data_IF_494258971623
#
_entry.id   IF_494258971623
#
_cell.length_a   1.000
_cell.length_b   1.000
_cell.length_c   1.000
_cell.angle_alpha   90.00
_cell.angle_beta   90.00
_cell.angle_gamma   90.00
#
_symmetry.space_group_name_H-M   'P 1'
#
loop_
_entity.id
_entity.type
_entity.pdbx_description
1 polymer ?
#
# COMPACT_ATOMS: atom_id res chain seq x y z
N UNK A 1 -40.84 44.59 19.01
CA UNK A 1 -40.85 43.29 19.50
C UNK A 1 -40.88 42.50 18.60
N UNK A 2 -39.50 42.08 17.12
CA UNK A 2 -39.22 40.83 16.68
C UNK A 2 -38.18 40.40 17.15
N UNK A 3 -38.49 38.97 17.08
CA UNK A 3 -37.36 38.10 18.12
C UNK A 3 -36.62 37.89 17.01
N UNK A 4 -35.67 38.61 17.13
CA UNK A 4 -34.09 37.87 16.99
C UNK A 4 -33.78 36.40 17.41
N UNK A 5 -34.44 35.87 16.89
CA UNK A 5 -34.08 33.64 17.01
C UNK A 5 -32.87 33.57 15.76
N UNK A 6 -32.06 34.75 15.62
CA UNK A 6 -30.82 33.87 14.39
C UNK A 6 -30.16 34.00 16.34
N UNK A 7 -30.02 32.32 15.98
CA UNK A 7 -28.79 31.67 16.73
C UNK A 7 -28.16 31.66 15.77
N UNK A 8 -26.66 31.82 16.50
CA UNK A 8 -25.20 31.73 15.68
C UNK A 8 -24.99 30.66 14.53
N UNK A 9 -24.58 30.69 13.35
CA UNK A 9 -24.33 30.23 12.95
C UNK A 9 -24.97 28.49 12.46
N UNK A 10 -25.50 29.00 11.23
CA UNK A 10 -25.11 28.58 9.78
C UNK A 10 -24.27 27.75 9.94
N UNK A 11 -24.07 26.32 10.39
CA UNK A 11 -23.50 25.19 9.97
C UNK A 11 -24.50 24.24 9.71
N UNK A 12 -25.13 23.97 8.52
CA UNK A 12 -24.88 23.22 7.25
C UNK A 12 -25.03 21.69 7.53
N UNK A 13 -25.45 21.29 6.45
CA UNK A 13 -25.82 19.69 6.61
C UNK A 13 -24.61 18.84 6.87
N UNK A 14 -23.30 19.53 6.97
CA UNK A 14 -22.12 19.02 7.91
C UNK A 14 -21.58 19.09 9.17
N UNK A 15 -23.37 19.48 9.78
CA UNK A 15 -22.87 19.41 11.27
C UNK A 15 -22.50 18.36 11.98
N UNK A 16 -22.90 17.03 11.26
CA UNK A 16 -22.30 15.60 11.83
C UNK A 16 -20.49 15.16 12.51
N UNK A 17 -20.22 16.45 12.09
CA UNK A 17 -18.43 16.19 11.72
C UNK A 17 -17.37 16.92 12.85
N UNK A 18 -18.65 17.82 14.06
CA UNK A 18 -18.35 18.48 15.91
C UNK A 18 -17.69 17.17 16.33
N UNK A 19 -16.42 17.05 17.21
CA UNK A 19 -16.20 16.24 18.16
C UNK A 19 -16.92 16.87 19.47
N UNK A 20 -17.75 17.16 19.30
CA UNK A 20 -18.77 17.87 20.53
C UNK A 20 -18.83 16.70 21.96
N UNK A 21 -18.11 15.21 21.44
CA UNK A 21 -18.29 14.47 22.15
C UNK A 21 -17.40 13.15 22.14
N UNK A 22 -16.70 12.82 22.93
CA UNK A 22 -15.83 11.99 23.42
C UNK A 22 -16.27 10.42 22.86
N UNK A 23 -17.11 10.17 22.95
CA UNK A 23 -17.91 9.05 22.52
C UNK A 23 -17.37 9.05 20.51
N UNK A 24 -17.39 10.13 19.92
CA UNK A 24 -17.96 9.90 18.48
C UNK A 24 -16.04 10.06 17.81
N UNK A 25 -14.94 10.93 18.55
CA UNK A 25 -13.77 10.63 18.72
C UNK A 25 -13.47 9.20 18.41
N UNK A 26 -13.91 9.23 19.95
CA UNK A 26 -14.01 7.15 19.99
C UNK A 26 -14.11 6.33 18.72
N UNK A 27 -15.20 6.84 17.95
CA UNK A 27 -15.89 5.56 16.96
C UNK A 27 -15.27 5.88 15.85
N UNK A 28 -14.85 7.38 15.19
CA UNK A 28 -14.01 7.85 14.36
C UNK A 28 -12.69 7.38 14.49
N UNK A 29 -11.94 7.42 15.54
CA UNK A 29 -10.61 6.67 16.08
C UNK A 29 -10.71 5.32 15.61
N UNK A 30 -11.04 4.81 16.06
CA UNK A 30 -11.76 3.42 15.96
C UNK A 30 -11.78 2.57 14.64
N UNK A 31 -12.63 3.49 14.24
CA UNK A 31 -13.00 3.37 12.55
C UNK A 31 -11.84 3.50 11.28
N UNK A 32 -10.84 4.60 11.74
CA UNK A 32 -9.84 5.19 11.20
C UNK A 32 -8.96 3.37 11.19
N UNK A 33 -8.40 3.39 12.57
CA UNK A 33 -7.35 2.63 12.71
C UNK A 33 -8.27 1.39 12.29
N UNK A 34 -9.01 0.75 12.27
CA UNK A 34 -9.24 -0.56 11.62
C UNK A 34 -8.74 -0.61 10.02
N UNK A 35 -9.56 0.40 9.27
CA UNK A 35 -9.21 0.94 8.05
C UNK A 35 -7.85 0.50 7.73
N UNK A 36 -6.99 1.60 8.26
CA UNK A 36 -5.38 1.60 8.65
C UNK A 36 -4.66 0.15 9.24
N UNK A 37 -5.46 -0.35 9.78
CA UNK A 37 -5.01 -1.43 10.12
C UNK A 37 -5.66 -2.81 8.81
N UNK A 38 -6.36 -2.90 8.56
CA UNK A 38 -6.83 -3.86 7.17
C UNK A 38 -5.80 -3.25 6.15
N UNK A 39 -5.88 -1.86 5.66
CA UNK A 39 -4.63 -1.81 4.71
C UNK A 39 -3.35 -2.01 5.36
N UNK A 40 -2.73 -1.90 6.40
CA UNK A 40 -1.35 -2.41 6.88
C UNK A 40 -1.75 -3.99 6.50
N UNK A 41 -2.24 -4.42 7.13
CA UNK A 41 -2.20 -6.15 7.58
C UNK A 41 -2.58 -6.55 5.46
N UNK A 42 -2.98 -6.03 4.68
CA UNK A 42 -2.89 -6.44 3.40
C UNK A 42 -1.84 -6.14 2.40
N UNK A 43 -1.22 -4.90 2.61
CA UNK A 43 -0.23 -4.17 2.17
C UNK A 43 1.29 -5.20 2.69
N UNK A 44 0.68 -5.59 4.00
CA UNK A 44 2.24 -6.84 5.16
C UNK A 44 2.12 -7.79 4.30
N UNK A 45 0.90 -8.36 4.04
CA UNK A 45 0.56 -10.00 3.48
C UNK A 45 0.29 -9.60 1.92
N UNK A 46 0.91 -8.42 1.54
CA UNK A 46 0.93 -8.68 0.11
C UNK A 46 2.84 -8.63 -0.32
N UNK A 47 3.35 -8.23 0.73
CA UNK A 47 4.80 -7.95 0.71
C UNK A 47 5.10 -9.63 1.44
N UNK A 48 5.00 -10.32 1.84
CA UNK A 48 5.24 -11.35 2.24
C UNK A 48 4.71 -12.75 0.83
N UNK A 49 3.57 -11.95 0.61
CA UNK A 49 3.31 -12.98 -0.73
C UNK A 49 3.59 -12.49 -1.85
N UNK A 50 3.99 -11.50 -1.86
CA UNK A 50 4.87 -11.37 -3.33
C UNK A 50 6.43 -11.41 -3.02
N UNK A 51 6.75 -12.31 -1.72
CA UNK A 51 7.56 -13.03 -2.00
C UNK A 51 7.27 -14.26 -2.41
N UNK A 52 6.27 -14.69 -3.73
CA UNK A 52 6.36 -15.83 -3.82
C UNK A 52 7.37 -15.68 -4.97
N UNK A 53 7.80 -17.22 -5.44
CA UNK A 53 9.28 -17.41 -6.16
C UNK A 53 9.56 -16.92 -7.18
N UNK A 54 8.53 -16.33 -8.07
CA UNK A 54 8.09 -15.32 -9.04
C UNK A 54 8.70 -14.18 -9.30
N UNK A 55 8.50 -13.02 -7.87
CA UNK A 55 9.30 -11.87 -7.97
C UNK A 55 10.70 -12.15 -7.91
N UNK A 56 11.33 -13.01 -7.14
CA UNK A 56 12.83 -12.97 -7.10
C UNK A 56 13.25 -13.86 -8.35
N UNK A 57 12.63 -14.52 -9.01
CA UNK A 57 12.86 -14.87 -10.77
C UNK A 57 13.26 -14.06 -11.70
N UNK A 58 12.17 -13.03 -11.38
CA UNK A 58 11.75 -11.98 -12.35
C UNK A 58 13.23 -10.58 -12.00
N UNK A 59 13.44 -10.44 -10.81
CA UNK A 59 14.78 -10.14 -10.06
C UNK A 59 16.08 -10.60 -10.86
N UNK A 60 16.30 -11.90 -10.82
CA UNK A 60 17.62 -12.63 -10.76
C UNK A 60 17.65 -12.14 -12.47
N UNK A 61 16.91 -12.81 -13.41
CA UNK A 61 16.76 -12.86 -14.73
C UNK A 61 16.91 -11.04 -15.29
N UNK A 62 16.60 -9.69 -14.37
CA UNK A 62 16.82 -8.94 -14.71
C UNK A 62 18.39 -8.25 -14.56
N UNK A 63 18.85 -8.99 -13.57
CA UNK A 63 20.22 -8.94 -12.82
C UNK A 63 20.89 -9.54 -13.97
N UNK A 64 20.89 -10.95 -14.51
CA UNK A 64 21.63 -11.37 -14.96
C UNK A 64 21.79 -10.27 -16.64
N UNK A 65 20.70 -10.42 -16.92
CA UNK A 65 20.45 -9.13 -18.57
C UNK A 65 21.46 -7.94 -18.31
N UNK A 66 20.96 -7.37 -16.90
CA UNK A 66 22.13 -6.04 -16.71
C UNK A 66 23.38 -6.11 -16.76
N UNK A 67 24.16 -7.49 -16.17
CA UNK A 67 25.73 -7.71 -16.35
C UNK A 67 25.86 -8.31 -17.58
N UNK A 68 25.09 -9.00 -18.30
CA UNK A 68 25.83 -9.36 -19.71
C UNK A 68 25.58 -8.18 -20.73
N UNK A 69 24.73 -6.96 -20.16
CA UNK A 69 24.72 -5.73 -20.93
C UNK A 69 26.20 -5.08 -20.95
N UNK A 70 26.67 -5.05 -19.44
CA UNK A 70 28.26 -4.43 -19.40
C UNK A 70 29.16 -5.41 -19.55
N UNK A 71 28.93 -6.45 -20.78
CA UNK A 71 30.09 -7.19 -20.87
C UNK A 71 30.77 -8.17 -19.92
N UNK A 72 30.36 -7.75 -18.46
CA UNK A 72 30.52 -8.96 -17.74
C UNK A 72 30.64 -10.63 -17.50
N UNK A 73 29.88 -11.00 -18.53
CA UNK A 73 29.47 -12.45 -18.61
C UNK A 73 29.24 -12.60 -19.93
N UNK A 74 30.18 -13.81 -19.94
CA UNK A 74 30.03 -14.28 -21.55
C UNK A 74 28.72 -14.35 -22.50
N UNK A 75 28.51 -14.97 -23.80
CA UNK A 75 27.14 -15.19 -24.29
C UNK A 75 26.88 -16.67 -23.53
N UNK A 76 27.69 -17.81 -23.33
CA UNK A 76 27.62 -18.88 -23.00
C UNK A 76 26.91 -18.97 -21.63
N UNK A 77 27.51 -18.06 -20.58
CA UNK A 77 27.54 -18.40 -19.25
C UNK A 77 26.21 -17.87 -18.84
N UNK A 78 25.80 -16.39 -19.71
CA UNK A 78 24.05 -16.24 -19.85
C UNK A 78 23.49 -17.22 -20.17
N UNK A 79 23.55 -17.86 -21.31
CA UNK A 79 22.36 -18.94 -21.84
C UNK A 79 22.04 -20.31 -20.68
N UNK A 80 23.08 -20.36 -19.93
CA UNK A 80 23.27 -22.06 -19.22
C UNK A 80 22.71 -21.28 -17.72
N UNK A 81 23.11 -19.96 -16.70
CA UNK A 81 22.39 -19.23 -16.33
C UNK A 81 20.70 -18.62 -16.68
N UNK A 82 20.02 -18.76 -17.47
CA UNK A 82 19.01 -18.66 -17.94
C UNK A 82 18.40 -19.66 -18.01
N UNK A 83 18.91 -20.78 -18.51
CA UNK A 83 18.36 -22.57 -18.59
C UNK A 83 18.09 -22.79 -17.11
N UNK A 84 19.21 -22.41 -16.28
CA UNK A 84 18.92 -23.11 -14.98
C UNK A 84 18.21 -22.00 -14.14
N UNK A 85 17.56 -20.67 -14.10
CA UNK A 85 16.59 -19.81 -13.61
C UNK A 85 14.83 -20.56 -14.09
N UNK A 86 15.45 -20.90 -15.65
CA UNK A 86 14.02 -21.28 -16.43
C UNK A 86 13.95 -22.59 -15.76
N UNK A 87 13.94 -23.40 -15.44
CA UNK A 87 13.75 -24.47 -14.80
C UNK A 87 12.75 -24.32 -13.19
N UNK A 88 11.55 -24.68 -13.14
CA UNK A 88 10.86 -25.40 -12.09
C UNK A 88 11.69 -25.94 -10.50
#
# INVERSE_FOLDING_TARGET
MWGCDYGPMAGGWWGGFFPGNLLSLLIWGLALFLIVYVVIRIFRSQTQASQGPFRDRSDSEAILKARFAKGEISREEFVKMRQILSQP
#
